data_IF_374442511304
#
_entry.id   IF_374442511304
#
_cell.length_a   1.000
_cell.length_b   1.000
_cell.length_c   1.000
_cell.angle_alpha   90.00
_cell.angle_beta   90.00
_cell.angle_gamma   90.00
#
_symmetry.space_group_name_H-M   'P 1'
#
loop_
_entity.id
_entity.type
_entity.pdbx_description
1 polymer ?
#
# COMPACT_ATOMS: atom_id res chain seq x y z
N UNK A 1 -20.09 6.79 -5.57
CA UNK A 1 -21.17 5.68 -6.71
C UNK A 1 -21.77 4.75 -5.94
N UNK A 2 -22.66 3.64 -5.59
CA UNK A 2 -23.16 3.07 -4.80
C UNK A 2 -23.63 1.91 -5.95
N UNK A 3 -22.74 0.54 -5.75
CA UNK A 3 -23.50 -0.97 -5.98
C UNK A 3 -24.06 -1.49 -5.80
N UNK A 4 -25.07 -1.76 -6.65
CA UNK A 4 -26.29 -2.11 -6.51
C UNK A 4 -26.12 -4.06 -6.66
N UNK A 5 -25.10 -4.79 -7.87
CA UNK A 5 -25.11 -6.18 -7.50
C UNK A 5 -24.00 -5.86 -8.59
N UNK A 6 -23.76 -7.37 -8.28
CA UNK A 6 -22.66 -8.08 -9.38
C UNK A 6 -23.56 -9.37 -10.35
N UNK A 7 -22.57 -9.22 -11.51
CA UNK A 7 -22.81 -10.08 -12.41
C UNK A 7 -22.46 -11.43 -12.20
N UNK A 8 -23.33 -12.58 -12.59
CA UNK A 8 -23.19 -14.11 -11.97
C UNK A 8 -22.08 -14.59 -12.55
N UNK A 9 -21.85 -14.58 -13.78
CA UNK A 9 -20.45 -14.91 -14.58
C UNK A 9 -19.64 -14.03 -14.19
N UNK A 10 -19.69 -13.31 -13.70
CA UNK A 10 -17.98 -12.15 -13.03
C UNK A 10 -17.57 -13.47 -11.65
N UNK A 11 -18.45 -13.67 -10.92
CA UNK A 11 -18.34 -14.37 -9.65
C UNK A 11 -17.74 -15.82 -9.73
N UNK A 12 -18.51 -16.45 -11.19
CA UNK A 12 -18.48 -18.31 -11.64
C UNK A 12 -16.83 -17.70 -12.25
N UNK A 13 -16.22 -16.96 -12.93
CA UNK A 13 -15.35 -17.00 -13.81
C UNK A 13 -14.18 -16.99 -12.88
N UNK A 14 -14.17 -15.85 -12.17
CA UNK A 14 -13.35 -15.72 -11.29
C UNK A 14 -13.09 -16.85 -10.26
N UNK A 15 -14.51 -17.28 -9.28
CA UNK A 15 -14.18 -18.57 -8.62
C UNK A 15 -13.54 -19.66 -9.42
N UNK A 16 -14.17 -20.32 -10.37
CA UNK A 16 -13.51 -21.07 -11.24
C UNK A 16 -11.86 -20.97 -11.47
N UNK A 17 -11.26 -19.76 -11.67
CA UNK A 17 -10.39 -19.40 -11.69
C UNK A 17 -9.41 -19.53 -10.66
N UNK A 18 -10.09 -19.35 -9.60
CA UNK A 18 -9.29 -19.72 -8.11
C UNK A 18 -9.26 -21.08 -7.75
N UNK A 19 -9.76 -21.96 -8.01
CA UNK A 19 -10.35 -23.02 -8.22
C UNK A 19 -8.90 -23.69 -9.15
N UNK A 20 -8.58 -23.71 -10.14
CA UNK A 20 -8.06 -24.15 -11.10
C UNK A 20 -6.49 -23.74 -10.33
N UNK A 21 -6.10 -22.42 -10.05
CA UNK A 21 -5.33 -21.68 -9.24
C UNK A 21 -4.92 -22.75 -8.30
N UNK A 22 -5.80 -23.50 -7.38
CA UNK A 22 -5.34 -24.01 -6.64
C UNK A 22 -4.66 -23.62 -4.79
N UNK A 23 -4.85 -24.21 -3.70
CA UNK A 23 -3.71 -23.62 -2.97
C UNK A 23 -4.06 -22.35 -2.27
N UNK A 24 -5.21 -22.13 -2.36
CA UNK A 24 -6.06 -20.93 -1.68
C UNK A 24 -5.26 -19.55 -2.50
N UNK A 25 -4.87 -19.82 -3.34
CA UNK A 25 -4.46 -18.72 -4.24
C UNK A 25 -5.56 -17.69 -4.68
N UNK A 26 -5.83 -16.25 -4.70
CA UNK A 26 -6.95 -14.92 -4.77
C UNK A 26 -6.81 -14.71 -6.37
N UNK A 27 -7.83 -14.45 -6.70
CA UNK A 27 -7.64 -13.82 -8.00
C UNK A 27 -8.19 -12.79 -8.11
N UNK A 28 -7.76 -11.38 -9.17
CA UNK A 28 -7.95 -10.10 -8.87
C UNK A 28 -8.45 -9.97 -10.51
N UNK A 29 -9.34 -8.73 -10.41
CA UNK A 29 -9.67 -7.63 -11.81
C UNK A 29 -10.31 -6.54 -11.05
N UNK A 30 -10.19 -5.72 -12.25
CA UNK A 30 -11.01 -4.42 -11.91
C UNK A 30 -12.46 -4.75 -12.65
N UNK A 31 -13.03 -4.59 -11.93
CA UNK A 31 -14.63 -4.31 -12.04
C UNK A 31 -15.30 -2.62 -13.03
N UNK A 32 -16.16 -2.66 -13.48
CA UNK A 32 -16.85 -1.81 -14.01
C UNK A 32 -18.34 -1.43 -13.71
N UNK A 33 -18.41 -0.46 -13.11
CA UNK A 33 -19.73 0.12 -12.36
C UNK A 33 -20.77 0.75 -13.95
N UNK A 34 -21.78 -0.04 -14.60
CA UNK A 34 -22.38 0.40 -15.36
C UNK A 34 -23.43 1.42 -15.04
N UNK A 35 -24.38 2.66 -16.05
CA UNK A 35 -25.39 3.57 -15.27
C UNK A 35 -26.13 3.66 -14.42
N UNK A 36 -26.94 2.04 -14.46
CA UNK A 36 -27.80 1.06 -13.80
C UNK A 36 -27.03 0.58 -12.36
N UNK A 37 -25.66 1.28 -12.12
CA UNK A 37 -25.31 0.89 -10.76
C UNK A 37 -24.20 -0.74 -10.33
N UNK A 38 -24.85 -1.51 -11.62
CA UNK A 38 -24.42 -2.89 -11.75
C UNK A 38 -22.85 -2.99 -11.89
N UNK A 39 -22.03 -4.31 -11.47
CA UNK A 39 -20.87 -4.75 -12.14
C UNK A 39 -21.00 -5.13 -13.59
N UNK A 40 -20.97 -5.07 -14.69
CA UNK A 40 -21.24 -6.03 -15.41
C UNK A 40 -20.17 -6.04 -16.96
N UNK A 41 -19.00 -5.83 -16.03
CA UNK A 41 -17.41 -6.13 -16.54
C UNK A 41 -16.43 -6.11 -16.09
N UNK A 42 -15.31 -7.24 -16.28
CA UNK A 42 -14.29 -6.82 -15.72
C UNK A 42 -13.24 -6.63 -16.42
N UNK A 43 -11.83 -6.58 -16.00
CA UNK A 43 -10.34 -6.58 -17.24
C UNK A 43 -10.37 -8.01 -17.01
N UNK A 44 -8.96 -8.50 -17.80
CA UNK A 44 -8.06 -9.68 -17.20
C UNK A 44 -8.08 -9.88 -16.25
N UNK A 45 -8.63 -10.79 -15.93
CA UNK A 45 -7.81 -11.95 -14.08
C UNK A 45 -6.45 -11.47 -14.54
N UNK A 46 -6.13 -11.73 -12.75
CA UNK A 46 -4.50 -11.29 -12.63
C UNK A 46 -4.60 -12.54 -11.18
N UNK A 47 -3.91 -13.30 -11.44
CA UNK A 47 -3.20 -14.64 -10.79
C UNK A 47 -2.73 -13.84 -9.52
N UNK A 48 -3.27 -14.60 -7.93
CA UNK A 48 -2.01 -14.19 -6.96
C UNK A 48 -0.88 -14.68 -6.90
N UNK A 49 0.18 -13.90 -6.62
CA UNK A 49 1.79 -14.67 -6.50
C UNK A 49 1.60 -14.68 -4.94
N UNK A 50 3.46 -14.69 -4.84
CA UNK A 50 3.69 -15.52 -2.96
C UNK A 50 3.32 -14.18 -2.34
N UNK A 51 3.42 -13.07 -2.89
CA UNK A 51 3.09 -11.66 -1.78
C UNK A 51 1.48 -10.94 -1.93
N UNK A 52 0.24 -12.46 -2.36
CA UNK A 52 -0.93 -12.02 -2.20
C UNK A 52 -1.25 -11.59 -4.21
N UNK A 53 -2.18 -10.53 -4.21
CA UNK A 53 -2.56 -10.53 -5.36
C UNK A 53 -1.65 -9.12 -6.33
N UNK A 54 -0.92 -9.64 -7.50
CA UNK A 54 -0.18 -8.32 -7.57
C UNK A 54 -0.98 -6.85 -8.00
N UNK A 55 -0.66 -6.02 -7.48
CA UNK A 55 -1.41 -4.80 -7.97
C UNK A 55 -1.09 -3.81 -8.74
N UNK A 56 -0.12 -4.28 -9.24
CA UNK A 56 0.61 -3.39 -10.57
C UNK A 56 0.35 -4.25 -11.77
N UNK A 57 0.28 -5.31 -11.87
CA UNK A 57 -0.11 -6.33 -12.95
C UNK A 57 -1.55 -6.02 -13.14
N UNK A 58 -2.20 -5.61 -11.80
CA UNK A 58 -3.67 -5.32 -12.17
C UNK A 58 -3.83 -4.70 -12.52
N UNK A 59 -3.72 -3.19 -12.24
CA UNK A 59 -3.79 -1.41 -12.40
C UNK A 59 -3.04 -1.99 -14.55
N UNK A 60 -1.89 -2.45 -14.64
CA UNK A 60 -1.83 -2.74 -16.13
C UNK A 60 -2.57 -2.95 -17.16
N UNK A 61 -3.58 -3.81 -16.63
CA UNK A 61 -4.85 -4.23 -17.36
C UNK A 61 -5.07 -3.26 -18.21
N UNK A 62 -5.52 -2.57 -17.35
CA UNK A 62 -6.04 -0.66 -17.56
C UNK A 62 -5.35 0.58 -17.98
N UNK A 63 -4.42 0.51 -17.32
CA UNK A 63 -3.51 2.08 -17.54
C UNK A 63 -1.97 1.36 -17.41
N UNK A 64 -1.50 2.53 -18.17
CA UNK A 64 0.19 2.36 -18.23
C UNK A 64 1.18 2.43 -16.51
N UNK A 65 1.98 1.11 -16.51
CA UNK A 65 2.31 1.39 -15.44
C UNK A 65 3.91 1.54 -15.29
N UNK A 66 4.96 1.50 -16.33
CA UNK A 66 5.93 1.66 -16.77
C UNK A 66 6.16 3.04 -16.34
N UNK A 67 6.92 2.59 -15.40
CA UNK A 67 8.27 3.84 -14.77
C UNK A 67 7.21 4.87 -14.11
N UNK A 68 5.94 4.33 -13.69
CA UNK A 68 5.58 5.19 -12.84
C UNK A 68 5.15 4.75 -11.54
N UNK A 69 4.58 5.11 -10.24
CA UNK A 69 4.46 4.78 -9.01
C UNK A 69 3.19 4.43 -8.86
N UNK A 70 2.85 3.53 -7.80
CA UNK A 70 1.35 3.11 -7.48
C UNK A 70 0.72 4.26 -7.43
N UNK A 71 0.72 5.43 -7.18
CA UNK A 71 -0.14 6.76 -6.89
C UNK A 71 -0.54 7.01 -8.63
N UNK A 72 0.46 7.21 -9.37
CA UNK A 72 0.22 7.94 -10.87
C UNK A 72 -0.55 6.60 -11.64
N UNK A 73 -0.50 5.36 -11.08
CA UNK A 73 -0.90 4.49 -11.96
C UNK A 73 -2.62 4.70 -11.41
N UNK A 74 -2.85 4.98 -10.05
CA UNK A 74 -4.33 4.68 -9.18
C UNK A 74 -4.92 6.10 -10.14
N UNK A 75 -4.17 6.97 -10.15
CA UNK A 75 -4.51 8.33 -10.85
C UNK A 75 -5.05 8.48 -12.18
N UNK A 76 -5.13 7.12 -12.78
CA UNK A 76 -5.37 7.11 -14.51
C UNK A 76 -6.60 5.67 -14.60
N UNK A 77 -7.34 5.58 -12.89
CA UNK A 77 -8.20 4.74 -13.40
C UNK A 77 -9.42 5.95 -13.37
N UNK A 78 -10.49 5.04 -14.27
CA UNK A 78 -11.43 6.40 -14.23
C UNK A 78 -12.57 6.06 -12.91
N UNK A 79 -13.53 6.53 -12.82
CA UNK A 79 -14.43 6.97 -11.57
C UNK A 79 -15.33 5.95 -11.52
N UNK A 80 -15.59 5.00 -12.60
CA UNK A 80 -16.58 3.67 -12.42
C UNK A 80 -15.82 2.59 -12.34
N UNK A 81 -14.20 2.58 -11.46
CA UNK A 81 -13.63 1.20 -11.32
C UNK A 81 -14.34 0.56 -9.98
N UNK A 82 -14.40 -0.06 -9.60
CA UNK A 82 -14.42 -1.22 -8.30
C UNK A 82 -13.06 -1.95 -8.44
N UNK A 83 -12.61 -2.75 -7.29
CA UNK A 83 -11.70 -3.84 -7.26
C UNK A 83 -12.09 -4.95 -6.89
N UNK A 84 -12.24 -5.96 -7.41
CA UNK A 84 -12.89 -7.68 -7.22
C UNK A 84 -11.49 -8.55 -6.99
N UNK A 85 -11.75 -8.73 -5.75
CA UNK A 85 -10.91 -10.20 -5.26
C UNK A 85 -11.43 -11.30 -4.67
N UNK A 86 -11.13 -12.17 -5.52
CA UNK A 86 -11.10 -13.71 -4.43
C UNK A 86 -10.68 -14.09 -3.07
N UNK A 87 -11.41 -14.42 -2.41
CA UNK A 87 -11.09 -14.71 -0.94
C UNK A 87 -11.27 -16.20 -0.40
N UNK A 88 -10.27 -16.82 -0.63
CA UNK A 88 -10.04 -18.17 -0.15
C UNK A 88 -10.28 -18.81 0.84
N UNK A 89 -11.19 -19.44 1.31
CA UNK A 89 -11.13 -20.07 2.84
C UNK A 89 -12.23 -18.94 3.34
N UNK A 90 -12.85 -17.71 2.82
CA UNK A 90 -13.25 -17.10 3.75
C UNK A 90 -15.17 -16.67 2.89
N UNK A 91 -15.75 -15.84 3.34
CA UNK A 91 -17.33 -15.79 3.18
C UNK A 91 -18.05 -14.24 2.56
N UNK A 92 -16.24 -13.73 2.19
CA UNK A 92 -16.42 -12.13 1.47
C UNK A 92 -16.47 -11.43 2.49
N UNK A 93 -16.61 -11.27 3.62
CA UNK A 93 -16.55 -10.68 4.54
C UNK A 93 -15.28 -9.50 4.56
N UNK A 94 -15.51 -8.36 4.54
CA UNK A 94 -14.35 -7.41 4.53
C UNK A 94 -14.06 -7.14 6.03
N UNK A 95 -12.52 -7.09 6.42
CA UNK A 95 -12.89 -6.48 8.35
C UNK A 95 -11.76 -5.65 8.15
N UNK A 96 -11.07 -4.53 7.64
CA UNK A 96 -10.00 -4.03 7.18
C UNK A 96 -10.66 -2.73 6.25
N UNK A 97 -10.13 -1.71 6.30
CA UNK A 97 -9.99 -0.72 5.40
C UNK A 97 -8.69 -0.02 4.66
N UNK A 98 -7.65 -1.26 4.48
CA UNK A 98 -6.51 -0.93 3.74
C UNK A 98 -6.69 -0.83 2.03
N UNK A 99 -7.49 -1.83 1.78
CA UNK A 99 -7.97 -1.56 0.34
C UNK A 99 -8.47 -0.51 -0.04
N UNK A 100 -9.51 0.15 0.17
CA UNK A 100 -10.60 1.48 0.24
C UNK A 100 -9.10 2.95 0.64
N UNK A 101 -8.73 3.08 1.66
CA UNK A 101 -7.54 3.85 1.67
C UNK A 101 -6.20 3.98 0.95
N UNK A 102 -5.77 2.89 -0.01
CA UNK A 102 -4.74 3.22 -0.84
C UNK A 102 -5.29 3.41 -2.44
N UNK A 103 -6.26 2.95 -2.53
CA UNK A 103 -6.83 2.45 -3.99
C UNK A 103 -7.86 3.53 -4.04
N UNK A 104 -8.61 4.12 -3.07
CA UNK A 104 -9.72 5.34 -3.10
C UNK A 104 -10.66 5.18 -4.27
N UNK A 105 -10.80 3.43 -4.22
CA UNK A 105 -12.35 2.79 -4.70
C UNK A 105 -13.24 2.00 -4.27
N UNK A 106 -14.40 1.53 -4.39
CA UNK A 106 -15.12 0.04 -4.22
C UNK A 106 -13.70 -0.75 -3.77
N UNK A 107 -13.93 -1.82 -3.03
CA UNK A 107 -13.55 -3.12 -3.51
C UNK A 107 -14.27 -3.82 -2.60
N UNK A 108 -14.77 -4.89 -3.83
CA UNK A 108 -15.37 -6.37 -3.55
C UNK A 108 -14.73 -7.44 -3.15
N UNK A 109 -14.90 -8.40 -2.26
CA UNK A 109 -14.54 -9.58 -1.88
C UNK A 109 -15.25 -10.45 -2.01
N UNK A 110 -15.14 -11.65 -3.33
CA UNK A 110 -15.82 -12.81 -3.46
C UNK A 110 -15.26 -13.92 -2.33
N UNK A 111 -15.90 -14.10 -1.89
CA UNK A 111 -15.84 -15.05 -0.68
C UNK A 111 -15.98 -16.76 -1.39
N UNK A 112 -14.71 -17.79 -0.94
CA UNK A 112 -14.68 -18.96 -1.99
C UNK A 112 -14.95 -20.42 -0.41
N UNK A 113 -15.78 -21.05 -0.49
CA UNK A 113 -15.68 -22.24 0.36
C UNK A 113 -15.87 -22.90 -0.17
N UNK A 114 -15.13 -24.25 0.07
CA UNK A 114 -15.01 -25.52 -0.65
C UNK A 114 -15.24 -25.40 -2.22
N UNK A 115 -14.69 -24.94 -2.54
CA UNK A 115 -14.82 -24.42 -4.04
C UNK A 115 -15.63 -24.02 -4.82
N UNK A 116 -16.84 -23.05 -3.71
CA UNK A 116 -18.09 -23.08 -4.49
C UNK A 116 -18.25 -21.27 -3.53
N UNK A 117 -19.00 -19.79 -4.40
CA UNK A 117 -18.92 -18.83 -3.59
C UNK A 117 -19.96 -19.15 -2.56
N UNK A 118 -19.28 -18.17 -1.35
CA UNK A 118 -19.88 -18.33 -0.08
C UNK A 118 -20.67 -17.02 0.17
N UNK A 119 -20.46 -15.99 -0.43
CA UNK A 119 -20.91 -14.79 -0.59
C UNK A 119 -19.98 -13.81 -1.35
N UNK A 120 -20.51 -12.48 -1.56
CA UNK A 120 -20.03 -11.67 -2.04
C UNK A 120 -20.19 -10.26 -0.85
N UNK A 121 -18.97 -9.21 -0.48
CA UNK A 121 -19.02 -8.14 0.39
C UNK A 121 -18.44 -7.38 -0.43
N UNK A 122 -18.86 -5.95 0.13
CA UNK A 122 -18.65 -4.98 -0.80
C UNK A 122 -17.91 -3.95 0.19
N UNK A 123 -16.74 -3.09 0.47
CA UNK A 123 -16.64 -1.69 1.10
C UNK A 123 -16.31 -0.44 0.37
N UNK A 124 -16.70 0.54 0.92
CA UNK A 124 -16.67 1.56 -0.16
C UNK A 124 -15.92 2.91 0.56
N UNK A 125 -15.30 3.61 0.08
CA UNK A 125 -14.95 4.93 0.20
C UNK A 125 -15.52 5.62 0.86
N UNK A 126 -15.72 5.90 2.58
CA UNK A 126 -16.59 6.41 3.52
C UNK A 126 -15.89 7.79 4.46
N UNK A 127 -16.05 8.87 4.40
CA UNK A 127 -15.07 9.46 5.78
C UNK A 127 -15.01 8.87 6.99
N UNK A 128 -16.16 8.16 7.60
CA UNK A 128 -16.12 7.58 8.91
C UNK A 128 -15.41 6.26 8.77
N UNK A 129 -14.71 5.63 7.34
CA UNK A 129 -13.98 4.12 7.30
C UNK A 129 -12.50 5.21 7.89
N UNK A 130 -12.25 5.97 7.12
CA UNK A 130 -10.72 6.52 7.24
C UNK A 130 -10.73 7.05 8.42
N UNK A 131 -11.61 7.37 9.34
CA UNK A 131 -11.86 8.11 10.82
C UNK A 131 -11.12 7.06 11.08
N UNK A 132 -11.93 5.94 10.70
CA UNK A 132 -11.58 4.70 11.97
C UNK A 132 -10.48 3.96 11.63
N UNK A 133 -9.74 3.99 10.53
CA UNK A 133 -8.05 3.60 10.08
C UNK A 133 -7.51 4.60 10.43
N UNK A 134 -7.46 5.96 11.06
CA UNK A 134 -6.77 7.05 11.48
C UNK A 134 -6.32 6.50 13.05
N UNK A 135 -7.67 6.59 13.60
CA UNK A 135 -7.90 5.94 14.94
C UNK A 135 -7.06 4.44 15.46
N UNK A 136 -7.25 3.57 14.26
CA UNK A 136 -6.79 2.51 14.39
C UNK A 136 -5.36 2.53 14.47
N UNK A 137 -4.49 3.24 13.91
CA UNK A 137 -3.20 3.64 13.58
C UNK A 137 -2.98 4.39 14.90
N UNK A 138 -3.87 5.42 15.48
CA UNK A 138 -3.42 6.00 16.69
C UNK A 138 -3.20 5.07 17.68
N UNK A 139 -4.22 4.04 17.84
CA UNK A 139 -4.21 3.26 18.96
C UNK A 139 -3.10 2.20 18.80
N UNK A 140 -2.23 1.68 17.99
CA UNK A 140 -1.77 0.86 17.65
C UNK A 140 -0.07 1.87 18.08
N UNK A 141 -0.13 3.36 17.83
CA UNK A 141 1.02 3.67 18.23
C UNK A 141 0.90 3.89 19.67
N UNK A 142 -0.02 4.48 19.99
CA UNK A 142 -0.25 4.25 21.50
C UNK A 142 -0.31 2.90 22.62
N UNK A 143 -0.37 1.77 21.67
CA UNK A 143 0.45 0.69 22.41
C UNK A 143 1.92 0.36 22.35
N UNK A 144 2.50 1.03 21.59
CA UNK A 144 3.65 0.67 20.60
C UNK A 144 5.01 1.49 22.39
N UNK A 145 3.67 2.81 22.52
CA UNK A 145 4.86 3.35 23.70
C UNK A 145 4.05 3.37 25.06
N UNK A 146 3.33 2.03 25.63
CA UNK A 146 2.45 2.23 26.13
C UNK A 146 4.28 1.49 28.10
N UNK A 147 4.00 2.23 28.71
CA UNK A 147 4.88 2.51 29.83
C UNK A 147 4.74 1.32 30.95
N UNK A 148 3.08 1.06 30.99
CA UNK A 148 2.41 0.52 31.59
C UNK A 148 1.41 -0.92 31.60
N UNK A 149 1.86 -1.96 32.38
CA UNK A 149 0.90 -3.14 32.00
C UNK A 149 -0.87 -2.50 32.01
N UNK A 150 -0.98 -1.55 33.03
CA UNK A 150 -2.66 -0.47 33.41
C UNK A 150 -2.68 -0.22 31.72
N UNK A 151 -2.11 0.86 31.39
CA UNK A 151 -2.18 1.28 30.32
C UNK A 151 -2.20 0.66 29.32
N UNK A 152 -1.48 -0.76 28.60
CA UNK A 152 -1.52 -1.34 27.48
C UNK A 152 -2.80 -2.27 27.93
N UNK A 153 -3.31 -2.33 28.89
CA UNK A 153 -4.47 -3.10 29.13
C UNK A 153 -5.93 -2.67 28.92
N UNK A 154 -6.06 -1.14 29.03
CA UNK A 154 -6.81 0.17 28.79
C UNK A 154 -6.65 0.07 26.98
N UNK A 155 -5.94 0.39 26.44
CA UNK A 155 -5.10 0.23 25.22
C UNK A 155 -5.69 -0.85 24.19
N UNK A 156 -6.09 -2.34 25.18
CA UNK A 156 -6.17 -3.79 24.52
C UNK A 156 -7.94 -3.56 24.42
N UNK A 157 -8.07 -2.99 25.56
CA UNK A 157 -9.46 -2.66 25.49
C UNK A 157 -9.93 -1.96 24.25
N UNK A 158 -9.78 -1.00 24.40
CA UNK A 158 -9.96 0.33 23.21
C UNK A 158 -9.85 -0.41 21.85
N UNK A 159 -9.14 -1.26 21.66
CA UNK A 159 -8.35 -2.34 20.38
C UNK A 159 -9.48 -2.98 20.08
N UNK A 160 -9.55 -3.86 21.18
CA UNK A 160 -11.16 -5.40 20.57
C UNK A 160 -12.25 -4.56 20.41
N UNK A 161 -12.76 -3.34 21.22
CA UNK A 161 -13.76 -2.49 20.64
C UNK A 161 -13.89 -1.65 19.23
N UNK A 162 -12.60 -1.50 19.10
CA UNK A 162 -12.82 -1.37 17.66
C UNK A 162 -12.28 -2.32 16.33
N UNK A 163 -11.96 -3.60 16.81
CA UNK A 163 -12.09 -4.48 15.78
C UNK A 163 -13.92 -5.00 15.77
N UNK A 164 -14.55 -4.77 16.77
CA UNK A 164 -16.20 -4.89 16.81
C UNK A 164 -16.40 -3.97 15.40
N UNK A 165 -16.23 -2.74 15.49
CA UNK A 165 -16.76 -1.96 14.75
C UNK A 165 -16.27 -2.18 12.73
N UNK A 166 -15.09 -2.77 13.02
CA UNK A 166 -14.63 -3.31 11.45
C UNK A 166 -15.30 -4.71 10.91
N UNK A 167 -16.32 -5.06 11.59
CA UNK A 167 -16.88 -6.48 11.25
C UNK A 167 -18.32 -5.31 10.55
N UNK A 168 -18.42 -4.34 11.15
CA UNK A 168 -20.28 -3.33 10.56
C UNK A 168 -19.75 -2.59 9.16
N UNK A 169 -18.63 -2.68 8.56
CA UNK A 169 -18.05 -1.80 7.83
C UNK A 169 -18.40 -2.42 6.13
N UNK A 170 -18.45 -3.70 5.93
CA UNK A 170 -18.85 -4.70 4.88
C UNK A 170 -20.54 -4.59 5.01
N UNK A 171 -20.64 -4.50 3.45
CA UNK A 171 -22.14 -4.31 2.93
C UNK A 171 -22.20 -5.60 2.10
N UNK A 172 -23.34 -6.23 2.34
CA UNK A 172 -24.00 -7.73 1.46
C UNK A 172 -23.67 -6.95 0.15
N UNK A 173 -23.34 -7.61 -0.94
CA UNK A 173 -23.26 -7.37 -2.25
C UNK A 173 -24.42 -8.76 -2.95
N UNK A 174 -24.97 -7.99 -3.84
CA UNK A 174 -26.22 -9.08 -4.68
C UNK A 174 -25.80 -9.69 -5.99
N UNK A 175 -25.54 -11.07 -6.25
CA UNK A 175 -25.48 -11.92 -7.59
C UNK A 175 -26.41 -11.81 -8.25
N UNK A 176 -26.29 -11.24 -9.47
CA UNK A 176 -27.41 -10.77 -10.31
C UNK A 176 -27.20 -11.71 -11.51
N UNK A 177 -28.30 -11.84 -11.91
CA UNK A 177 -28.08 -12.79 -13.59
C UNK A 177 -28.42 -11.20 -14.70
N UNK A 178 -27.09 -10.69 -15.22
CA UNK A 178 -27.04 -10.23 -15.89
C UNK A 178 -26.02 -10.84 -17.32
N UNK A 179 -26.40 -10.61 -18.93
CA UNK A 179 -25.79 -10.76 -20.25
C UNK A 179 -24.57 -10.51 -19.40
N UNK A 180 -23.24 -11.75 -20.02
CA UNK A 180 -22.25 -11.07 -19.99
C UNK A 180 -21.62 -10.15 -21.68
N UNK A 181 -20.96 -9.04 -21.34
CA UNK A 181 -20.43 -8.49 -22.08
C UNK A 181 -19.03 -7.95 -21.90
N UNK A 182 -18.38 -8.02 -23.21
CA UNK A 182 -16.87 -8.01 -23.52
C UNK A 182 -17.11 -6.32 -23.51
N UNK A 183 -16.48 -5.92 -22.58
CA UNK A 183 -15.94 -4.40 -22.58
C UNK A 183 -14.62 -4.06 -22.79
N UNK A 184 -15.02 -2.87 -24.53
CA UNK A 184 -14.06 -2.87 -25.13
C UNK A 184 -13.58 -1.45 -24.54
N UNK A 185 -12.33 -1.43 -24.00
CA UNK A 185 -11.59 -0.20 -23.52
C UNK A 185 -11.49 0.70 -24.71
N UNK A 186 -11.70 2.16 -24.31
CA UNK A 186 -11.43 2.95 -24.80
C UNK A 186 -11.69 4.43 -23.81
N UNK A 187 -10.54 4.13 -23.13
CA UNK A 187 -10.32 5.24 -21.76
C UNK A 187 -9.10 6.06 -22.89
N UNK A 188 -9.71 7.03 -23.59
CA UNK A 188 -8.34 8.57 -23.72
C UNK A 188 -7.78 8.55 -22.24
N UNK A 189 -6.35 7.98 -22.13
CA UNK A 189 -6.13 8.97 -20.89
C UNK A 189 -5.96 10.52 -20.85
N UNK A 190 -7.40 10.62 -20.06
CA UNK A 190 -7.19 11.78 -19.32
C UNK A 190 -5.64 12.58 -18.67
N UNK A 191 -4.91 13.30 -19.40
CA UNK A 191 -3.95 13.87 -19.09
C UNK A 191 -3.24 13.11 -17.96
N UNK A 192 -1.58 12.10 -18.99
CA UNK A 192 -1.15 11.72 -18.32
C UNK A 192 -0.49 12.67 -16.71
N UNK A 193 -1.32 12.30 -15.32
CA UNK A 193 -0.88 12.87 -14.45
C UNK A 193 0.30 12.14 -13.84
N UNK A 194 1.22 13.07 -13.93
CA UNK A 194 3.05 12.04 -13.76
C UNK A 194 3.15 13.23 -12.32
N UNK A 195 4.05 12.71 -11.35
CA UNK A 195 4.49 13.17 -10.63
C UNK A 195 5.99 13.74 -10.51
N UNK A 196 6.24 15.14 -10.35
CA UNK A 196 7.54 15.74 -10.20
C UNK A 196 8.58 15.06 -9.79
N UNK A 197 9.66 14.57 -10.70
CA UNK A 197 10.96 14.14 -9.90
C UNK A 197 11.28 15.29 -9.13
N UNK A 198 11.71 15.09 -7.90
CA UNK A 198 12.27 15.96 -7.35
C UNK A 198 13.60 15.42 -6.87
N UNK A 199 14.63 16.42 -6.62
CA UNK A 199 16.02 15.49 -6.11
C UNK A 199 16.73 16.01 -4.76
N UNK A 200 16.87 15.43 -4.04
CA UNK A 200 16.91 15.46 -2.83
C UNK A 200 18.53 15.18 -2.58
N UNK A 201 19.42 16.39 -2.16
CA UNK A 201 20.82 16.52 -1.77
C UNK A 201 21.61 16.60 -0.57
N UNK A 202 20.43 17.13 0.27
CA UNK A 202 21.11 17.13 1.90
C UNK A 202 19.65 17.13 2.96
N UNK A 203 20.08 16.79 4.31
CA UNK A 203 19.14 16.70 5.16
C UNK A 203 19.40 18.03 6.17
N UNK A 204 18.73 18.63 7.15
CA UNK A 204 18.90 20.10 8.16
C UNK A 204 19.98 19.11 9.07
N UNK A 205 20.89 19.17 9.58
CA UNK A 205 21.03 18.86 10.81
C UNK A 205 20.75 18.22 12.14
N UNK A 206 19.42 19.32 12.15
CA UNK A 206 18.51 19.33 13.80
C UNK A 206 17.62 18.83 13.31
N UNK A 207 16.82 18.57 11.98
CA UNK A 207 16.03 17.78 11.96
C UNK A 207 15.95 16.21 12.29
N UNK A 208 17.83 16.16 11.25
CA UNK A 208 18.32 14.62 11.57
C UNK A 208 18.79 14.28 12.76
N UNK A 209 18.96 15.15 13.87
CA UNK A 209 19.25 14.90 15.33
C UNK A 209 17.86 14.34 16.32
N UNK A 210 16.82 15.27 15.65
CA UNK A 210 15.21 15.37 16.47
C UNK A 210 14.92 14.34 16.54
N UNK A 211 15.46 13.28 15.06
CA UNK A 211 14.93 12.16 15.20
C UNK A 211 15.68 10.86 15.55
N UNK A 212 16.68 11.29 15.76
CA UNK A 212 17.38 10.21 16.28
C UNK A 212 17.22 10.48 18.07
N UNK A 213 17.67 11.27 18.16
CA UNK A 213 16.96 11.78 19.82
C UNK A 213 15.27 11.02 19.49
N UNK A 214 14.50 11.01 19.27
CA UNK A 214 13.40 10.56 19.86
C UNK A 214 13.31 8.75 19.24
N UNK A 215 14.27 8.37 18.47
CA UNK A 215 14.21 7.09 18.00
C UNK A 215 15.17 6.16 19.37
N UNK A 216 15.93 7.12 20.12
CA UNK A 216 16.50 6.95 21.37
C UNK A 216 15.67 6.98 22.82
N UNK A 217 14.38 7.23 22.37
CA UNK A 217 13.64 8.05 23.56
C UNK A 217 12.42 6.72 23.57
N UNK A 218 12.23 6.19 22.54
CA UNK A 218 10.64 5.32 22.26
C UNK A 218 11.83 3.82 23.27
N UNK A 219 11.93 3.47 22.25
CA UNK A 219 12.61 1.38 22.47
C UNK A 219 14.08 1.46 21.69
N UNK A 220 14.94 0.70 21.94
CA UNK A 220 16.03 0.54 20.95
C UNK A 220 15.68 -0.33 20.26
N UNK A 221 15.78 -0.08 18.37
CA UNK A 221 15.35 -0.78 16.98
C UNK A 221 13.57 -0.49 17.07
N UNK A 222 13.19 0.57 17.22
CA UNK A 222 12.23 1.32 16.80
C UNK A 222 12.48 2.59 15.27
N UNK A 223 11.98 2.29 14.77
CA UNK A 223 12.14 3.24 13.94
C UNK A 223 10.93 4.61 13.79
N UNK A 224 11.41 5.47 13.75
CA UNK A 224 10.92 7.02 13.83
C UNK A 224 10.97 7.43 12.65
N UNK A 225 9.40 8.60 12.21
CA UNK A 225 9.47 8.78 10.76
C UNK A 225 8.66 10.52 10.88
N UNK A 226 9.31 11.54 10.14
CA UNK A 226 8.43 12.65 9.72
C UNK A 226 8.28 13.11 8.30
N UNK A 227 7.67 14.02 7.97
CA UNK A 227 7.47 14.57 6.79
C UNK A 227 8.49 15.87 6.59
N UNK A 228 9.21 15.39 5.79
CA UNK A 228 10.26 16.81 5.17
C UNK A 228 9.48 17.49 3.82
N UNK A 229 9.91 18.56 3.99
CA UNK A 229 10.05 19.51 2.72
C UNK A 229 11.03 19.57 2.12
N UNK A 230 11.61 19.78 0.91
CA UNK A 230 12.09 19.80 -0.37
C UNK A 230 12.01 21.47 -0.62
N UNK A 231 13.49 22.26 -0.28
CA UNK A 231 13.54 23.38 -1.07
C UNK A 231 15.15 23.43 -1.49
N UNK A 232 14.90 23.66 -2.85
CA UNK A 232 16.29 23.73 -3.61
C UNK A 232 17.42 22.18 -3.58
N UNK A 233 16.27 21.44 -3.00
CA UNK A 233 17.59 19.79 -2.49
C UNK A 233 17.58 19.42 -1.42
N UNK A 234 17.65 20.49 -0.56
CA UNK A 234 17.71 20.48 0.81
C UNK A 234 16.19 20.35 1.55
N UNK A 235 16.49 19.28 2.59
CA UNK A 235 15.39 19.14 3.50
C UNK A 235 14.89 19.43 4.85
N UNK A 236 14.01 20.26 5.21
CA UNK A 236 13.69 20.54 6.46
C UNK A 236 12.27 19.99 7.02
N UNK A 237 12.58 20.15 8.44
CA UNK A 237 11.17 19.17 8.91
C UNK A 237 9.64 20.19 9.13
N UNK A 238 8.47 19.26 8.28
CA UNK A 238 7.35 20.13 8.45
C UNK A 238 6.42 18.92 9.10
N UNK A 239 6.55 18.12 9.50
CA UNK A 239 6.24 17.12 9.87
C UNK A 239 5.42 17.10 11.38
N UNK A 240 4.98 16.37 12.31
CA UNK A 240 5.20 16.14 14.01
C UNK A 240 6.31 14.42 13.32
N UNK A 241 6.91 14.37 14.23
CA UNK A 241 7.55 12.81 14.66
C UNK A 241 6.62 11.68 15.22
N UNK A 242 6.46 11.13 14.35
CA UNK A 242 5.70 9.22 14.00
C UNK A 242 6.33 8.23 14.70
N UNK A 243 6.16 7.97 15.84
CA UNK A 243 6.54 6.42 16.35
C UNK A 243 6.40 5.09 15.22
N UNK A 244 7.30 4.36 14.96
CA UNK A 244 6.72 3.67 14.23
C UNK A 244 6.82 2.01 15.05
N UNK A 245 6.97 0.89 14.48
CA UNK A 245 7.37 -0.42 14.98
C UNK A 245 8.52 -0.54 14.46
N UNK A 246 8.89 -1.98 15.09
CA UNK A 246 9.99 -2.81 14.12
C UNK A 246 9.69 -2.73 12.68
N UNK A 247 10.90 -2.41 11.96
CA UNK A 247 10.64 -2.45 10.59
C UNK A 247 9.52 -1.97 9.82
N UNK A 248 8.30 -0.95 10.61
CA UNK A 248 7.47 -0.36 9.75
C UNK A 248 7.00 1.03 10.42
N UNK A 249 6.34 1.80 9.53
CA UNK A 249 5.83 3.47 9.86
C UNK A 249 4.27 3.45 9.78
N UNK A 250 3.65 3.50 10.67
CA UNK A 250 2.17 3.50 10.24
C UNK A 250 1.91 5.02 8.79
N UNK A 251 1.62 4.57 8.14
CA UNK A 251 1.27 5.85 6.33
C UNK A 251 0.71 6.26 7.10
N UNK A 252 -0.64 6.01 7.48
CA UNK A 252 -2.16 7.12 7.67
C UNK A 252 -1.19 8.21 9.13
N UNK A 253 -0.50 8.08 9.92
CA UNK A 253 0.04 8.37 11.04
C UNK A 253 0.71 9.47 10.52
N UNK A 254 1.66 8.64 9.53
CA UNK A 254 3.20 9.85 8.93
C UNK A 254 2.20 10.94 8.25
N UNK A 255 0.80 10.41 7.34
CA UNK A 255 0.84 11.44 6.66
C UNK A 255 -0.25 12.58 7.12
N UNK A 256 -0.69 11.79 8.60
CA UNK A 256 -1.27 12.90 9.08
C UNK A 256 -0.94 13.45 10.52
N UNK A 257 0.66 13.82 10.37
CA UNK A 257 1.45 14.35 10.69
C UNK A 257 2.01 15.60 10.39
N UNK A 258 1.86 15.83 9.11
CA UNK A 258 1.83 16.83 7.70
C UNK A 258 0.40 17.51 7.80
N UNK A 259 -0.48 16.84 7.89
CA UNK A 259 -1.60 17.91 7.69
C UNK A 259 -3.00 16.73 7.93
N UNK A 260 -3.76 17.45 8.33
CA UNK A 260 -5.37 16.12 9.05
C UNK A 260 -5.70 15.55 7.59
N UNK A 261 -5.35 14.22 7.44
CA UNK A 261 -6.44 13.32 6.81
C UNK A 261 -7.24 12.68 6.98
N UNK A 262 -8.08 13.03 8.24
CA UNK A 262 -8.59 12.01 8.51
C UNK A 262 -10.06 11.19 8.52
N UNK A 263 -10.89 12.09 7.56
CA UNK A 263 -11.55 11.94 6.60
C UNK A 263 -11.55 11.60 5.43
N UNK A 264 -10.01 11.35 4.77
CA UNK A 264 -9.96 11.29 3.61
C UNK A 264 -8.86 9.47 2.99
N UNK A 265 -9.17 9.42 1.76
CA UNK A 265 -7.88 8.06 1.69
C UNK A 265 -6.56 8.79 1.45
N UNK A 266 -5.95 7.68 1.68
CA UNK A 266 -4.77 7.74 1.48
C UNK A 266 -4.05 8.27 0.06
N UNK A 267 -4.69 7.72 -0.74
CA UNK A 267 -4.56 8.69 -2.10
C UNK A 267 -5.13 10.03 -2.62
N UNK A 268 -6.06 10.14 -2.07
CA UNK A 268 -6.61 11.47 -2.33
C UNK A 268 -5.86 12.74 -1.15
N UNK A 269 -5.15 12.17 -0.24
CA UNK A 269 -4.33 12.96 0.51
C UNK A 269 -3.35 12.99 -0.12
N UNK A 270 -2.36 11.95 -0.56
CA UNK A 270 -1.11 11.94 -1.33
C UNK A 270 -0.99 12.88 -3.08
N UNK A 271 -2.13 12.60 -3.10
CA UNK A 271 -2.87 13.31 -4.63
C UNK A 271 -3.07 14.82 -4.30
N UNK A 272 -4.08 15.36 -3.45
CA UNK A 272 -4.34 16.76 -3.08
C UNK A 272 -3.86 17.88 -1.93
N UNK A 273 -3.67 17.10 -1.08
CA UNK A 273 -2.77 17.79 0.29
C UNK A 273 -1.98 17.65 0.57
N UNK A 274 -1.09 16.59 0.37
CA UNK A 274 0.38 16.59 0.72
C UNK A 274 1.15 17.07 -0.98
N UNK A 275 1.73 17.90 -0.89
CA UNK A 275 2.19 18.90 -1.84
C UNK A 275 3.50 17.52 -2.50
N UNK A 276 3.88 17.35 -4.11
CA UNK A 276 4.78 17.05 -4.57
C UNK A 276 6.61 16.69 -4.12
N UNK A 277 6.43 18.14 -3.18
CA UNK A 277 8.04 18.84 -3.19
C UNK A 277 8.71 18.24 -1.05
N UNK A 278 7.65 17.16 -0.76
CA UNK A 278 7.61 16.26 0.42
C UNK A 278 8.22 15.29 -0.01
N UNK A 279 9.36 14.82 1.16
CA UNK A 279 10.19 13.49 1.62
C UNK A 279 10.00 12.74 3.06
N UNK A 280 9.69 11.69 3.07
CA UNK A 280 9.41 10.94 4.03
C UNK A 280 10.98 10.49 4.41
N UNK A 281 11.39 11.30 5.93
CA UNK A 281 12.66 10.62 6.62
C UNK A 281 12.38 9.87 7.52
N UNK A 282 13.19 9.36 7.53
CA UNK A 282 12.99 7.96 8.76
C UNK A 282 14.33 7.11 9.01
N UNK A 283 14.67 6.96 10.10
CA UNK A 283 15.37 6.23 11.17
C UNK A 283 16.21 5.02 10.71
N UNK A 284 16.92 4.15 10.90
CA UNK A 284 17.14 2.93 11.06
C UNK A 284 18.27 2.66 12.19
N UNK A 285 17.90 2.17 13.26
CA UNK A 285 18.66 2.09 14.36
C UNK A 285 19.76 0.63 14.06
N UNK A 286 20.98 1.19 14.14
CA UNK A 286 21.84 -0.27 14.47
C UNK A 286 22.18 -0.36 13.22
N UNK A 287 22.30 0.90 11.81
CA UNK A 287 22.40 1.00 10.16
C UNK A 287 23.05 2.12 9.94
N UNK A 288 23.61 1.97 8.62
CA UNK A 288 24.05 3.42 7.96
C UNK A 288 23.24 4.26 7.33
N UNK A 289 21.79 4.00 7.41
CA UNK A 289 20.65 4.49 6.71
C UNK A 289 20.29 3.98 5.29
N UNK A 290 21.28 2.76 4.84
CA UNK A 290 21.04 1.97 3.47
C UNK A 290 19.11 1.38 3.28
N UNK A 291 18.79 1.84 2.37
CA UNK A 291 17.29 1.29 2.77
C UNK A 291 17.32 -0.27 1.75
N UNK A 292 16.20 -1.00 2.18
CA UNK A 292 15.70 -1.83 1.74
C UNK A 292 14.74 -1.82 0.65
N UNK A 293 14.28 -3.12 -0.25
CA UNK A 293 12.81 -2.84 -1.48
C UNK A 293 11.51 -2.37 0.17
N UNK A 294 11.49 -2.67 1.25
CA UNK A 294 10.34 -1.62 1.90
C UNK A 294 10.23 -0.81 1.82
N UNK A 295 11.39 0.39 1.80
CA UNK A 295 11.38 1.62 2.27
C UNK A 295 11.26 2.26 0.85
N UNK A 296 11.70 1.34 -0.58
CA UNK A 296 11.26 1.82 -1.88
C UNK A 296 9.83 1.96 -1.78
N UNK A 297 9.29 1.01 -1.54
CA UNK A 297 7.70 1.20 -1.74
C UNK A 297 7.09 1.87 -0.80
N UNK A 298 7.19 2.31 0.31
CA UNK A 298 6.73 3.10 1.20
C UNK A 298 7.11 4.80 0.69
N UNK A 299 8.11 4.67 0.08
CA UNK A 299 7.78 6.22 -0.45
C UNK A 299 7.63 6.19 -1.72
N UNK A 300 9.05 6.15 -2.57
CA UNK A 300 8.93 6.62 -4.11
C UNK A 300 7.75 5.11 -5.14
N UNK A 301 7.99 4.25 -5.04
CA UNK A 301 7.19 2.99 -5.22
C UNK A 301 5.57 3.26 -5.17
N UNK A 302 5.23 3.43 -3.66
CA UNK A 302 4.18 3.59 -3.61
C UNK A 302 2.94 5.21 -3.95
N UNK A 303 4.04 6.46 -3.37
CA UNK A 303 3.56 7.61 -3.00
C UNK A 303 3.94 8.24 -4.38
N UNK A 304 5.33 7.69 -5.46
CA UNK A 304 5.54 8.95 -5.82
C UNK A 304 6.80 9.65 -4.66
N UNK A 305 6.81 9.79 -3.83
CA UNK A 305 7.92 10.22 -2.51
C UNK A 305 9.44 10.04 -2.27
N UNK A 306 10.24 10.83 -2.25
CA UNK A 306 11.38 10.59 -2.21
C UNK A 306 11.22 10.21 -0.81
N UNK A 307 12.37 9.19 -0.24
CA UNK A 307 12.53 8.83 1.28
C UNK A 307 14.00 8.61 1.66
N UNK A 308 14.06 9.21 2.77
CA UNK A 308 15.79 8.89 3.10
C UNK A 308 15.30 8.20 4.74
N UNK A 309 16.43 7.63 4.48
CA UNK A 309 16.39 6.49 5.91
C UNK A 309 18.28 7.47 6.32
N UNK A 310 17.91 7.57 7.94
CA UNK A 310 18.79 8.01 9.07
C UNK A 310 19.81 6.81 9.58
N UNK A 311 20.82 6.33 9.43
CA UNK A 311 21.66 5.13 10.17
C UNK A 311 21.98 6.22 11.23
N UNK A 312 21.99 5.05 12.99
CA UNK A 312 22.77 6.04 13.68
C UNK A 312 22.72 4.22 14.60
N UNK A 313 23.70 4.70 15.78
CA UNK A 313 24.18 3.85 16.24
C UNK A 313 23.34 3.92 17.74
N UNK A 314 23.73 3.11 18.73
CA UNK A 314 22.74 2.88 20.05
C UNK A 314 23.28 3.89 20.98
N UNK A 315 24.35 4.66 20.53
CA UNK A 315 24.56 6.24 21.32
C UNK A 315 24.22 7.06 20.90
N UNK A 316 23.12 6.66 19.29
CA UNK A 316 22.60 7.99 18.81
C UNK A 316 23.52 8.64 17.90
N UNK A 317 25.05 7.93 17.45
CA UNK A 317 25.65 8.65 16.72
C UNK A 317 25.17 8.49 15.11
N UNK A 318 25.35 9.50 14.40
CA UNK A 318 24.51 9.13 13.14
C UNK A 318 25.81 8.81 12.63
N UNK A 319 25.49 7.43 11.46
CA UNK A 319 26.79 6.84 10.80
C UNK A 319 26.40 7.45 9.17
N UNK A 320 24.96 7.82 8.88
CA UNK A 320 24.93 8.68 7.51
C UNK A 320 23.84 8.69 6.94
N UNK A 321 23.17 8.87 5.90
CA UNK A 321 21.79 9.07 5.35
C UNK A 321 22.04 9.03 4.22
N UNK A 322 21.14 8.50 3.45
CA UNK A 322 20.71 7.41 1.82
C UNK A 322 19.39 8.16 1.25
N UNK A 323 19.04 8.60 0.32
CA UNK A 323 17.86 8.74 -0.18
C UNK A 323 17.37 7.88 -0.94
N UNK A 324 16.01 7.49 -1.59
CA UNK A 324 15.64 7.43 -2.87
C UNK A 324 14.63 8.05 -3.29
N UNK A 325 15.03 8.43 -4.72
CA UNK A 325 14.34 9.11 -5.11
C UNK A 325 13.20 8.57 -6.44
N UNK A 326 12.11 8.86 -7.06
CA UNK A 326 11.16 8.52 -7.81
C UNK A 326 12.05 8.41 -9.61
N UNK A 327 12.53 7.13 -9.82
CA UNK A 327 13.04 6.65 -10.73
C UNK A 327 12.17 5.43 -11.33
N UNK A 328 12.35 5.45 -13.09
CA UNK A 328 11.95 4.22 -13.15
C UNK A 328 12.15 3.07 -13.25
N UNK A 329 13.47 2.52 -12.71
CA UNK A 329 14.02 1.19 -11.96
C UNK A 329 13.48 0.86 -10.66
N UNK A 330 12.55 2.11 -10.15
CA UNK A 330 11.96 1.25 -9.18
C UNK A 330 10.78 0.83 -9.72
N UNK A 331 10.03 1.30 -10.91
CA UNK A 331 8.80 0.94 -11.05
C UNK A 331 8.68 -0.94 -11.99
N UNK A 332 10.02 -0.77 -12.74
CA UNK A 332 10.49 -1.55 -13.25
C UNK A 332 11.12 -3.01 -12.21
N UNK A 333 11.64 -2.55 -11.34
CA UNK A 333 11.91 -3.70 -10.15
C UNK A 333 10.55 -4.00 -9.53
N UNK A 334 9.88 -3.53 -9.34
CA UNK A 334 8.23 -3.73 -8.54
C UNK A 334 7.56 -4.55 -9.29
N UNK A 335 7.51 -3.95 -10.75
CA UNK A 335 6.95 -4.77 -11.87
C UNK A 335 7.44 -5.96 -11.86
N UNK A 336 8.85 -6.34 -11.65
CA UNK A 336 9.39 -7.40 -11.71
C UNK A 336 9.49 -8.74 -10.72
N UNK A 337 9.31 -7.84 -9.97
CA UNK A 337 9.14 -8.47 -8.20
C UNK A 337 7.32 -9.62 -8.46
N UNK A 338 6.22 -9.07 -8.76
CA UNK A 338 5.21 -9.10 -8.97
C UNK A 338 4.94 -10.20 -9.54
N UNK A 339 5.83 -10.02 -11.07
CA UNK A 339 5.82 -11.14 -12.17
C UNK A 339 6.95 -12.17 -11.44
N UNK A 340 8.04 -12.70 -11.11
CA UNK A 340 8.78 -13.74 -10.47
C UNK A 340 8.12 -14.28 -9.51
N UNK A 341 7.35 -13.11 -8.70
CA UNK A 341 6.39 -13.92 -7.71
C UNK A 341 5.43 -14.41 -8.37
N UNK A 342 4.97 -14.88 -9.22
CA UNK A 342 3.24 -15.48 -9.92
C UNK A 342 4.57 -16.41 -10.49
N UNK A 343 5.51 -16.63 -11.66
CA UNK A 343 6.31 -17.42 -11.58
C UNK A 343 6.30 -18.58 -10.68
N UNK A 344 6.47 -18.27 -8.92
CA UNK A 344 6.72 -18.98 -8.23
C UNK A 344 5.95 -20.21 -7.87
N UNK A 345 4.44 -20.33 -8.73
CA UNK A 345 3.77 -21.54 -8.70
C UNK A 345 3.55 -22.31 -9.83
N UNK A 346 4.82 -21.60 -10.58
CA UNK A 346 4.70 -22.35 -12.09
C UNK A 346 5.82 -23.58 -12.00
N UNK A 347 6.56 -23.81 -11.06
CA UNK A 347 7.88 -24.30 -11.06
C UNK A 347 7.55 -25.47 -10.64
N UNK A 348 8.23 -26.41 -11.83
CA UNK A 348 8.02 -27.95 -11.41
C UNK A 348 9.00 -28.49 -10.93
N UNK A 349 10.10 -28.07 -10.25
CA UNK A 349 11.03 -28.40 -9.91
C UNK A 349 11.92 -27.89 -8.64
N UNK A 350 12.66 -28.06 -7.41
CA UNK A 350 13.21 -27.39 -6.41
C UNK A 350 13.96 -26.66 -7.05
N UNK A 351 14.76 -27.00 -8.19
CA UNK A 351 15.55 -25.93 -9.29
C UNK A 351 15.09 -24.81 -9.29
N UNK A 352 13.98 -25.15 -10.13
CA UNK A 352 13.54 -23.99 -10.74
C UNK A 352 12.56 -22.98 -9.74
N UNK A 353 11.89 -23.59 -8.46
CA UNK A 353 12.11 -22.62 -7.51
C UNK A 353 12.91 -21.94 -6.75
N UNK A 354 13.98 -22.53 -6.66
CA UNK A 354 15.72 -21.96 -6.23
C UNK A 354 15.96 -20.82 -6.80
N UNK A 355 16.10 -20.75 -7.96
CA UNK A 355 16.38 -20.05 -9.01
C UNK A 355 14.84 -18.62 -8.68
N UNK A 356 13.85 -19.37 -9.15
CA UNK A 356 13.37 -17.58 -8.34
C UNK A 356 13.00 -17.07 -7.11
N UNK A 357 13.27 -17.68 -5.92
CA UNK A 357 13.83 -17.34 -4.77
C UNK A 357 14.89 -16.60 -4.78
N UNK A 358 15.54 -16.67 -5.15
CA UNK A 358 17.25 -16.69 -5.33
C UNK A 358 17.19 -15.08 -6.58
N UNK A 359 16.12 -14.95 -7.81
CA UNK A 359 16.29 -13.70 -8.67
C UNK A 359 15.16 -12.93 -7.53
N UNK A 360 14.13 -13.33 -6.61
CA UNK A 360 13.55 -12.47 -5.96
C UNK A 360 14.48 -11.87 -4.65
N UNK A 361 15.35 -12.26 -4.29
CA UNK A 361 16.06 -11.29 -3.59
C UNK A 361 17.45 -10.95 -4.42
N UNK A 362 17.36 -11.52 -5.34
CA UNK A 362 18.39 -10.34 -6.00
C UNK A 362 17.95 -9.19 -6.54
N UNK A 363 16.56 -8.87 -6.54
CA UNK A 363 15.66 -7.60 -6.95
C UNK A 363 15.86 -6.93 -5.44
N UNK A 364 15.47 -7.58 -4.68
CA UNK A 364 15.39 -6.48 -3.35
C UNK A 364 17.10 -6.02 -2.85
N UNK A 365 18.08 -6.76 -3.30
CA UNK A 365 19.69 -6.14 -3.40
C UNK A 365 19.75 -5.13 -4.25
N UNK A 366 18.86 -5.22 -5.79
CA UNK A 366 19.05 -3.94 -6.24
C UNK A 366 18.55 -2.44 -6.23
N UNK A 367 17.16 -3.28 -5.23
CA UNK A 367 16.71 -1.54 -4.78
C UNK A 367 18.05 -1.37 -3.52
N UNK A 368 18.81 -1.21 -3.19
CA UNK A 368 19.75 -1.39 -2.43
C UNK A 368 20.42 -0.34 -2.61
N UNK A 369 21.19 -0.77 -4.37
CA UNK A 369 21.85 -0.37 -5.12
C UNK A 369 21.52 1.32 -5.66
N UNK A 370 20.31 1.53 -5.37
CA UNK A 370 19.76 2.71 -5.82
C UNK A 370 19.44 3.64 -5.05
N UNK A 371 20.27 3.71 -3.75
CA UNK A 371 20.15 4.28 -2.52
C UNK A 371 21.38 5.42 -2.59
N UNK A 372 21.40 6.84 -3.22
CA UNK A 372 22.09 8.21 -3.37
C UNK A 372 22.20 8.24 -1.47
N UNK A 373 23.79 8.09 -1.35
CA UNK A 373 24.54 9.04 0.07
C UNK A 373 23.60 10.68 -0.18
N UNK A 374 23.39 10.90 0.34
CA UNK A 374 23.01 12.78 1.08
C UNK A 374 23.96 12.94 2.07
N UNK A 375 24.16 14.76 2.28
CA UNK A 375 24.64 15.26 3.31
C UNK A 375 24.07 15.74 4.41
N UNK A 376 24.08 15.83 5.48
CA UNK A 376 23.55 16.14 6.63
C UNK A 376 24.60 17.45 7.36
N UNK A 377 24.10 18.96 6.87
CA UNK A 377 24.53 20.02 6.80
C UNK A 377 23.18 21.16 7.27
#
# INVERSE_FOLDING_TARGET
>A
MRIKGIADFIVEDMVKRGNHLSQGRPVGALGFINEQGYIDAISELVDGGISGLPQRMMLSRLVKTEGKSLLEALNQLPDNIVIIITNPGKTGIIVDTGGINIFGCPIVKIGVKMGQPAGVGAIYPKEDYFKLATQAEKIQIKRLTAKTMEEEREILRKMSQRKLKYLEICEELEIVDLEKRDYKFKVPPTKEWQIPRVEVNSLDEDFAKSLVEKSLEVERGREVAAIGKIKDGHVLQQGEIVVGGMGYVPSRMLASSYTDISGISLREAYQTKIPHDVVIVHTHPGATGVMHMGDAMAGPGTWGRPIIAIGHDKEGEIKGATTLELAPKIAELADEYEEVGQRFYQAETPTEEAKIRKRRFGIAQEYTDLCKPIEII
#
